data_IF_120016905491
#
_entry.id   IF_120016905491
#
_cell.length_a   1.000
_cell.length_b   1.000
_cell.length_c   1.000
_cell.angle_alpha   90.00
_cell.angle_beta   90.00
_cell.angle_gamma   90.00
#
_symmetry.space_group_name_H-M   'P 1'
#
loop_
_entity.id
_entity.type
_entity.pdbx_description
1 polymer ?
#
# COMPACT_ATOMS: atom_id res chain seq x y z
N UNK A 1 -2.70 -35.94 -0.77
CA UNK A 1 -2.37 -34.89 -1.45
C UNK A 1 -1.84 -33.87 0.10
N UNK A 2 -1.13 -33.47 0.29
CA UNK A 2 -0.67 -32.24 1.21
C UNK A 2 -1.04 -31.00 1.02
N UNK A 3 -1.99 -30.15 1.53
CA UNK A 3 -2.68 -29.13 1.70
C UNK A 3 -1.27 -28.24 1.68
N UNK A 4 -0.67 -27.32 0.46
CA UNK A 4 0.37 -26.28 0.81
C UNK A 4 -0.76 -25.31 1.74
N UNK A 5 -0.05 -24.83 2.46
CA UNK A 5 -0.09 -23.49 3.30
C UNK A 5 0.01 -22.19 2.59
N UNK A 6 -1.28 -22.00 2.16
CA UNK A 6 -1.69 -20.25 2.21
C UNK A 6 -1.09 -19.50 2.72
N UNK A 7 0.15 -18.60 2.57
CA UNK A 7 0.71 -17.79 3.36
C UNK A 7 0.08 -16.25 2.52
N UNK A 8 -0.40 -15.57 3.21
CA UNK A 8 -0.34 -13.96 2.67
C UNK A 8 0.95 -13.69 2.14
N UNK A 9 0.83 -12.96 0.95
CA UNK A 9 2.10 -12.13 0.43
C UNK A 9 2.75 -11.28 0.70
N UNK A 10 3.98 -11.59 1.55
CA UNK A 10 4.63 -10.26 2.49
C UNK A 10 4.55 -8.98 1.49
N UNK A 11 4.40 -8.18 1.76
CA UNK A 11 4.86 -6.83 1.54
C UNK A 11 6.39 -7.20 0.75
N UNK A 12 6.45 -6.38 -1.10
CA UNK A 12 7.39 -6.88 -1.67
C UNK A 12 8.22 -5.62 -1.27
N UNK A 13 9.76 -5.79 -1.50
CA UNK A 13 10.36 -4.42 -0.99
C UNK A 13 10.43 -3.86 -1.90
N UNK A 14 10.29 -2.45 -1.81
CA UNK A 14 10.67 -1.10 -2.72
C UNK A 14 11.71 -1.05 -3.60
N UNK A 15 11.40 -1.45 -4.90
CA UNK A 15 12.17 -1.36 -6.39
C UNK A 15 12.88 -3.28 -6.88
N UNK A 16 11.82 -4.01 -5.72
CA UNK A 16 12.72 -4.96 -6.34
C UNK A 16 11.92 -5.70 -7.55
N UNK A 17 12.18 -5.36 -8.87
CA UNK A 17 11.51 -6.41 -9.96
C UNK A 17 10.74 -7.61 -9.75
N UNK A 18 9.54 -7.67 -10.70
CA UNK A 18 8.45 -8.34 -10.22
C UNK A 18 9.27 -10.18 -10.63
N UNK A 19 9.40 -10.84 -9.85
CA UNK A 19 9.68 -12.14 -10.00
C UNK A 19 8.75 -12.72 -10.78
N UNK A 20 9.51 -13.09 -12.29
CA UNK A 20 8.62 -13.66 -13.26
C UNK A 20 8.16 -15.19 -13.45
N UNK A 21 7.13 -15.99 -13.53
CA UNK A 21 6.34 -17.07 -13.30
C UNK A 21 6.99 -17.98 -14.47
N UNK A 22 6.53 -17.47 -15.71
CA UNK A 22 7.13 -18.11 -16.91
C UNK A 22 8.42 -17.21 -16.82
N UNK A 23 9.60 -18.03 -18.03
CA UNK A 23 11.10 -17.67 -17.91
C UNK A 23 11.14 -18.61 -19.50
N UNK A 24 12.07 -17.79 -20.10
CA UNK A 24 12.55 -18.54 -21.11
C UNK A 24 11.48 -18.90 -22.39
N UNK A 25 11.49 -19.87 -23.27
CA UNK A 25 10.46 -20.58 -24.09
C UNK A 25 9.34 -20.52 -23.31
N UNK A 26 8.64 -20.75 -22.54
CA UNK A 26 7.64 -21.37 -21.69
C UNK A 26 6.91 -19.47 -21.67
N UNK A 27 7.88 -18.84 -21.92
CA UNK A 27 7.12 -17.16 -21.36
C UNK A 27 7.18 -16.65 -23.09
N UNK A 28 7.95 -17.26 -24.03
CA UNK A 28 7.78 -16.43 -25.16
C UNK A 28 6.11 -17.20 -25.77
N UNK A 29 6.36 -18.99 -25.58
CA UNK A 29 4.93 -19.19 -25.88
C UNK A 29 3.91 -18.95 -25.86
N UNK A 30 4.12 -18.42 -24.24
CA UNK A 30 2.76 -17.60 -23.62
C UNK A 30 1.93 -16.35 -23.82
N UNK A 31 3.14 -15.74 -24.21
CA UNK A 31 3.17 -14.26 -24.97
C UNK A 31 2.45 -14.38 -26.46
N UNK A 32 2.78 -15.56 -27.16
CA UNK A 32 2.31 -16.13 -28.50
C UNK A 32 0.29 -16.42 -28.21
N UNK A 33 0.27 -17.01 -27.33
CA UNK A 33 -1.17 -17.56 -26.97
C UNK A 33 -1.78 -16.37 -26.59
N UNK A 34 -1.37 -15.68 -25.89
CA UNK A 34 -2.11 -14.07 -25.40
C UNK A 34 -2.09 -12.79 -26.48
N UNK A 35 -1.06 -13.24 -27.39
CA UNK A 35 -1.32 -12.28 -28.85
C UNK A 35 -2.21 -12.80 -29.89
N UNK A 36 -2.58 -13.94 -29.76
CA UNK A 36 -3.95 -14.77 -30.51
C UNK A 36 -4.69 -13.99 -29.81
N UNK A 37 -5.38 -14.29 -28.46
CA UNK A 37 -6.19 -13.50 -28.21
C UNK A 37 -6.62 -12.27 -27.95
N UNK A 38 -5.86 -11.50 -28.19
CA UNK A 38 -5.92 -10.06 -28.02
C UNK A 38 -6.02 -9.51 -29.68
N UNK A 39 -5.73 -10.59 -30.93
CA UNK A 39 -5.52 -9.84 -31.61
C UNK A 39 -7.32 -10.17 -32.32
N UNK A 40 -7.76 -10.63 -31.43
CA UNK A 40 -9.38 -10.44 -32.13
C UNK A 40 -10.36 -9.39 -31.60
N UNK A 41 -9.86 -7.77 -31.80
CA UNK A 41 -10.32 -6.97 -31.17
C UNK A 41 -11.28 -6.37 -32.66
N UNK A 42 -12.54 -5.79 -32.11
CA UNK A 42 -13.66 -4.84 -32.81
C UNK A 42 -13.12 -3.49 -32.92
N UNK A 43 -13.45 -3.34 -31.84
CA UNK A 43 -12.99 -1.51 -31.42
C UNK A 43 -12.00 -1.15 -30.76
N UNK A 44 -11.14 -1.97 -30.37
CA UNK A 44 -9.90 -1.37 -29.70
C UNK A 44 -9.29 -2.41 -29.62
N UNK A 45 -7.25 -2.27 -29.74
CA UNK A 45 -5.95 -3.30 -29.39
C UNK A 45 -6.79 -3.33 -28.14
N UNK A 46 -7.39 -3.02 -26.96
CA UNK A 46 -7.04 -3.14 -25.94
C UNK A 46 -8.69 -3.73 -25.12
N UNK A 47 -9.51 -4.17 -26.25
CA UNK A 47 -10.93 -4.77 -25.84
C UNK A 47 -10.76 -6.24 -24.88
N UNK A 48 -10.23 -6.83 -25.22
CA UNK A 48 -9.83 -8.26 -24.56
C UNK A 48 -8.74 -8.11 -23.55
N UNK A 49 -8.02 -7.00 -23.03
CA UNK A 49 -7.36 -6.61 -22.02
C UNK A 49 -7.12 -7.04 -21.03
N UNK A 50 -9.03 -6.65 -20.29
CA UNK A 50 -9.51 -7.20 -18.91
C UNK A 50 -10.00 -8.53 -18.60
N UNK A 51 -10.46 -9.24 -19.65
CA UNK A 51 -11.15 -10.35 -19.57
C UNK A 51 -9.56 -11.25 -19.86
N UNK A 52 -8.91 -11.20 -20.86
CA UNK A 52 -7.56 -11.68 -20.61
C UNK A 52 -6.76 -11.64 -19.42
N UNK A 53 -6.41 -10.41 -18.59
CA UNK A 53 -5.65 -10.83 -17.96
C UNK A 53 -6.10 -11.17 -16.37
N UNK A 54 -7.84 -11.24 -16.36
CA UNK A 54 -8.92 -11.99 -15.32
C UNK A 54 -8.21 -13.37 -15.41
N UNK A 55 -8.37 -13.94 -16.72
CA UNK A 55 -7.77 -15.30 -16.66
C UNK A 55 -6.91 -15.76 -16.36
N UNK A 56 -6.10 -15.10 -16.73
CA UNK A 56 -4.56 -15.75 -16.47
C UNK A 56 -4.49 -15.77 -15.25
N UNK A 57 -4.60 -14.35 -14.32
CA UNK A 57 -4.84 -14.18 -13.06
C UNK A 57 -5.35 -15.43 -12.55
N UNK A 58 -6.66 -15.63 -12.76
CA UNK A 58 -7.46 -16.78 -12.52
C UNK A 58 -6.45 -18.21 -12.20
N UNK A 59 -6.28 -18.20 -13.18
CA UNK A 59 -5.11 -19.81 -13.46
C UNK A 59 -4.62 -19.75 -13.02
N UNK A 60 -3.16 -19.08 -12.95
CA UNK A 60 -1.95 -18.65 -12.46
C UNK A 60 -2.23 -18.96 -10.33
N UNK A 61 -3.47 -18.11 -9.96
CA UNK A 61 -3.86 -18.33 -8.57
C UNK A 61 -4.32 -19.99 -8.48
N UNK A 62 -4.99 -20.69 -9.33
CA UNK A 62 -5.43 -22.08 -9.00
C UNK A 62 -4.34 -22.94 -9.48
N UNK A 63 -3.39 -22.38 -9.72
CA UNK A 63 -1.77 -23.68 -9.97
C UNK A 63 -0.84 -22.59 -8.88
N UNK A 64 -1.56 -21.94 -7.21
CA UNK A 64 -0.80 -22.12 -6.60
C UNK A 64 -0.14 -20.80 -6.23
N UNK A 65 0.01 -19.74 -7.32
CA UNK A 65 0.63 -19.27 -7.45
C UNK A 65 -0.11 -17.78 -6.43
N UNK A 66 0.94 -16.64 -5.52
CA UNK A 66 0.43 -15.54 -4.81
C UNK A 66 -0.51 -14.80 -5.75
N UNK A 67 -1.93 -14.41 -4.81
CA UNK A 67 -2.50 -13.05 -5.75
C UNK A 67 -1.76 -12.26 -6.74
N UNK A 68 -0.71 -11.40 -5.67
CA UNK A 68 0.15 -10.39 -6.57
C UNK A 68 1.34 -10.86 -7.47
N UNK A 69 2.15 -11.92 -7.62
CA UNK A 69 2.98 -12.52 -8.44
C UNK A 69 1.86 -13.22 -9.67
N UNK A 70 0.60 -13.09 -9.81
CA UNK A 70 0.14 -13.97 -10.27
C UNK A 70 -0.78 -12.78 -11.52
N UNK A 71 -1.36 -11.57 -10.59
CA UNK A 71 -1.13 -10.21 -11.35
C UNK A 71 -0.60 -9.61 -11.83
N UNK A 72 1.26 -9.47 -11.45
CA UNK A 72 1.85 -8.73 -11.83
C UNK A 72 2.29 -9.89 -13.47
N UNK A 73 2.22 -10.99 -13.24
CA UNK A 73 2.68 -11.62 -14.34
C UNK A 73 1.90 -11.48 -15.23
N UNK A 74 0.47 -11.54 -15.35
CA UNK A 74 -0.38 -11.64 -16.41
C UNK A 74 -0.09 -9.90 -17.12
N UNK A 75 -0.34 -9.03 -16.66
CA UNK A 75 0.03 -7.54 -16.63
C UNK A 75 1.18 -7.37 -17.61
N UNK A 76 2.49 -7.98 -17.15
CA UNK A 76 3.86 -7.96 -17.93
C UNK A 76 3.48 -8.63 -19.54
N UNK A 77 2.73 -9.76 -19.45
CA UNK A 77 2.77 -11.07 -20.17
C UNK A 77 1.77 -10.15 -21.51
N UNK A 78 0.82 -8.88 -21.13
CA UNK A 78 0.04 -8.64 -21.85
C UNK A 78 0.72 -7.18 -22.46
N UNK A 79 1.16 -6.64 -21.51
CA UNK A 79 1.93 -5.77 -21.74
C UNK A 79 3.57 -5.82 -22.61
N UNK A 80 3.85 -6.96 -23.16
CA UNK A 80 4.78 -6.91 -23.62
C UNK A 80 4.11 -7.70 -24.94
N UNK A 81 3.06 -8.57 -24.82
CA UNK A 81 2.10 -8.89 -26.43
C UNK A 81 1.41 -7.53 -26.93
N UNK A 82 1.46 -6.61 -26.09
CA UNK A 82 0.90 -5.36 -26.80
C UNK A 82 2.15 -4.80 -27.75
N UNK A 83 3.27 -4.30 -26.75
CA UNK A 83 4.54 -4.12 -27.46
C UNK A 83 4.91 -4.78 -29.01
N UNK A 84 4.45 -5.62 -28.89
CA UNK A 84 4.78 -6.80 -29.71
C UNK A 84 4.08 -6.52 -31.60
N UNK A 85 2.31 -6.58 -31.32
CA UNK A 85 1.25 -5.66 -31.95
C UNK A 85 1.45 -4.53 -31.97
N UNK A 86 2.39 -3.74 -31.44
CA UNK A 86 2.58 -2.55 -31.82
C UNK A 86 1.67 -1.40 -31.55
N UNK A 87 0.52 -1.97 -30.55
CA UNK A 87 -0.70 -1.34 -29.78
C UNK A 87 0.02 -0.55 -29.00
N UNK A 88 -0.24 1.00 -29.49
CA UNK A 88 0.05 2.24 -28.25
C UNK A 88 -1.17 2.22 -27.35
N UNK A 89 -0.79 2.73 -26.03
CA UNK A 89 -1.60 2.88 -25.26
C UNK A 89 -1.59 4.28 -24.88
N UNK A 90 -3.19 4.65 -25.36
CA UNK A 90 -3.62 6.18 -25.11
C UNK A 90 -3.26 6.34 -23.77
N UNK A 91 -2.58 7.95 -24.09
CA UNK A 91 -2.26 9.17 -23.11
C UNK A 91 -3.27 8.91 -22.15
N UNK A 92 -3.47 9.03 -20.85
CA UNK A 92 -4.41 9.10 -19.64
C UNK A 92 -5.58 10.30 -20.43
N UNK A 93 -5.26 11.30 -20.90
CA UNK A 93 -6.08 12.39 -21.12
C UNK A 93 -7.33 12.02 -22.64
N UNK A 94 -6.38 10.91 -23.50
CA UNK A 94 -6.75 9.62 -24.42
C UNK A 94 -8.05 8.73 -24.12
N UNK A 95 -7.57 8.35 -22.79
CA UNK A 95 -8.28 7.32 -22.35
C UNK A 95 -9.41 7.84 -21.26
N UNK A 96 -9.62 8.88 -21.55
CA UNK A 96 -10.70 9.61 -20.70
C UNK A 96 -12.22 9.70 -21.54
N UNK A 97 -12.95 9.75 -20.78
CA UNK A 97 -14.54 9.89 -21.25
C UNK A 97 -14.49 10.31 -22.66
N UNK A 98 -14.40 11.58 -22.59
CA UNK A 98 -14.34 13.10 -23.05
C UNK A 98 -14.01 12.98 -24.62
N UNK A 99 -12.75 12.25 -24.93
CA UNK A 99 -11.76 11.38 -26.04
C UNK A 99 -12.55 10.34 -26.51
N UNK A 100 -13.52 9.56 -25.75
CA UNK A 100 -13.79 8.45 -26.36
C UNK A 100 -15.38 8.38 -26.74
N UNK A 101 -15.95 9.39 -25.95
CA UNK A 101 -17.43 9.53 -26.33
C UNK A 101 -17.71 10.18 -27.57
N UNK A 102 -18.27 9.84 -28.89
CA UNK A 102 -18.49 9.92 -29.92
C UNK A 102 -19.80 11.55 -29.38
N UNK A 103 -19.82 12.35 -30.55
CA UNK A 103 -21.03 13.40 -29.85
C UNK A 103 -22.53 13.07 -30.35
N UNK A 104 -22.55 12.33 -30.50
CA UNK A 104 -23.89 11.03 -30.43
C UNK A 104 -24.10 10.42 -28.93
N UNK A 105 -23.09 10.52 -27.85
CA UNK A 105 -23.48 9.67 -26.68
C UNK A 105 -23.10 10.89 -25.60
N UNK A 106 -23.89 11.02 -24.62
CA UNK A 106 -23.69 11.65 -23.25
C UNK A 106 -22.52 11.65 -22.53
N UNK A 107 -21.64 12.64 -22.35
CA UNK A 107 -20.35 12.29 -21.56
C UNK A 107 -20.38 11.94 -20.39
N UNK A 108 -21.60 12.31 -19.42
CA UNK A 108 -21.82 11.55 -18.14
C UNK A 108 -22.07 10.20 -18.23
N UNK A 109 -23.33 9.77 -18.80
CA UNK A 109 -24.07 8.21 -18.77
C UNK A 109 -23.69 7.49 -19.89
N UNK A 110 -22.88 8.05 -20.98
CA UNK A 110 -22.80 7.18 -22.06
C UNK A 110 -24.39 6.75 -22.83
N UNK A 111 -25.65 7.47 -22.52
CA UNK A 111 -26.32 7.21 -23.19
C UNK A 111 -26.75 7.57 -24.65
N UNK A 112 -27.53 7.17 -25.19
CA UNK A 112 -27.35 8.18 -26.96
C UNK A 112 -28.32 9.41 -26.70
N UNK A 113 -27.63 10.51 -27.15
CA UNK A 113 -28.71 11.61 -27.33
C UNK A 113 -29.65 11.59 -28.54
N UNK A 114 -30.93 12.09 -28.00
CA UNK A 114 -31.67 12.11 -29.67
C UNK A 114 -30.91 13.85 -30.64
N UNK A 115 -31.75 13.06 -31.22
CA UNK A 115 -31.45 14.39 -32.34
C UNK A 115 -31.44 15.95 -32.22
N UNK A 116 -32.54 16.46 -31.38
CA UNK A 116 -32.52 17.69 -30.66
C UNK A 116 -31.27 17.89 -30.25
N UNK A 117 -31.01 17.09 -29.25
CA UNK A 117 -29.63 17.52 -28.24
C UNK A 117 -28.29 17.36 -29.26
N UNK A 118 -28.11 16.76 -30.41
CA UNK A 118 -27.10 16.66 -31.30
C UNK A 118 -27.39 17.91 -32.05
N UNK A 119 -28.04 18.70 -32.78
CA UNK A 119 -28.44 19.32 -33.30
C UNK A 119 -28.06 20.80 -32.85
N UNK A 120 -28.23 20.48 -31.40
CA UNK A 120 -28.26 22.13 -31.01
C UNK A 120 -26.75 21.72 -29.68
N UNK A 121 -25.97 20.97 -30.67
CA UNK A 121 -24.38 20.76 -29.80
C UNK A 121 -24.28 20.41 -28.16
N UNK A 122 -25.60 20.11 -27.93
CA UNK A 122 -25.41 19.34 -26.45
C UNK A 122 -24.73 17.80 -26.59
N UNK A 123 -24.03 18.35 -25.14
CA UNK A 123 -23.18 16.97 -24.91
C UNK A 123 -23.72 15.91 -23.52
N UNK A 124 -24.73 16.29 -23.17
CA UNK A 124 -25.46 15.95 -22.10
C UNK A 124 -26.59 15.75 -22.20
N UNK A 125 -27.12 14.08 -22.03
CA UNK A 125 -28.63 13.88 -22.08
C UNK A 125 -29.68 14.45 -20.55
N UNK A 126 -28.96 15.00 -19.92
CA UNK A 126 -29.76 15.75 -18.37
C UNK A 126 -28.80 17.03 -18.19
N UNK A 127 -29.69 17.72 -17.13
CA UNK A 127 -28.91 18.76 -16.23
C UNK A 127 -28.08 17.95 -15.68
N UNK A 128 -28.53 16.35 -14.63
CA UNK A 128 -27.63 15.82 -13.86
C UNK A 128 -26.40 15.49 -14.60
N UNK A 129 -26.30 14.65 -15.80
CA UNK A 129 -24.89 14.82 -16.10
C UNK A 129 -24.19 15.57 -16.33
N UNK A 130 -24.66 16.92 -16.80
CA UNK A 130 -24.06 18.22 -16.92
C UNK A 130 -23.27 18.48 -15.20
N UNK A 131 -23.85 18.60 -14.55
CA UNK A 131 -23.74 18.74 -12.73
C UNK A 131 -22.19 17.91 -12.41
N UNK A 132 -22.86 17.02 -12.50
CA UNK A 132 -21.83 15.66 -12.27
C UNK A 132 -20.37 15.85 -12.62
N UNK A 133 -20.29 15.94 -14.19
CA UNK A 133 -19.16 16.11 -14.99
C UNK A 133 -18.52 17.71 -14.45
N UNK A 134 -19.80 18.68 -14.43
CA UNK A 134 -18.50 19.80 -14.20
C UNK A 134 -18.05 19.89 -12.77
N UNK A 135 -18.69 18.78 -11.72
CA UNK A 135 -18.02 18.72 -10.14
C UNK A 135 -16.96 17.79 -10.32
N UNK A 136 -16.91 17.12 -10.95
CA UNK A 136 -15.54 15.83 -10.92
C UNK A 136 -14.55 16.14 -12.11
N UNK A 137 -14.62 17.03 -12.88
CA UNK A 137 -13.92 16.89 -13.81
C UNK A 137 -12.52 18.04 -13.63
N UNK A 138 -12.69 19.36 -12.54
CA UNK A 138 -11.80 19.91 -12.13
C UNK A 138 -11.05 19.36 -10.93
N UNK A 139 -11.57 18.58 -10.44
CA UNK A 139 -10.55 18.06 -9.68
C UNK A 139 -9.40 16.59 -10.38
N UNK A 140 -9.88 16.65 -11.26
CA UNK A 140 -8.77 15.26 -12.16
C UNK A 140 -8.29 16.07 -12.79
N UNK A 141 -8.80 17.62 -13.76
CA UNK A 141 -7.78 18.33 -14.30
C UNK A 141 -6.80 18.80 -13.80
N UNK A 142 -7.10 19.26 -12.55
CA UNK A 142 -6.48 20.05 -11.85
C UNK A 142 -5.63 19.17 -10.56
N UNK A 143 -5.49 17.70 -10.61
CA UNK A 143 -4.74 16.92 -10.08
C UNK A 143 -3.38 16.60 -11.18
N UNK A 144 -3.78 16.41 -12.65
CA UNK A 144 -2.95 16.18 -13.24
C UNK A 144 -1.81 17.68 -13.90
N UNK A 145 -2.32 18.44 -13.93
CA UNK A 145 -2.34 20.24 -14.03
C UNK A 145 -0.89 19.99 -12.66
N UNK A 146 -1.57 20.10 -11.62
CA UNK A 146 -0.68 20.06 -10.47
C UNK A 146 0.47 19.08 -10.28
N UNK A 147 0.64 18.29 -10.80
CA UNK A 147 1.72 17.09 -11.29
C UNK A 147 2.21 17.82 -12.08
N UNK A 148 2.03 17.99 -13.40
CA UNK A 148 2.76 18.55 -14.32
C UNK A 148 3.44 19.90 -13.90
N UNK A 149 2.89 20.84 -13.45
CA UNK A 149 3.66 21.83 -12.65
C UNK A 149 4.33 21.76 -11.58
N UNK A 150 4.02 20.44 -10.88
CA UNK A 150 4.89 20.99 -9.79
C UNK A 150 6.20 19.85 -10.29
N UNK A 151 6.29 18.98 -11.05
CA UNK A 151 7.20 18.56 -12.00
C UNK A 151 8.45 19.33 -13.01
N UNK A 152 7.30 20.02 -13.39
CA UNK A 152 7.96 21.62 -14.59
C UNK A 152 8.92 22.57 -13.16
N UNK A 153 8.23 22.35 -12.06
CA UNK A 153 8.72 23.45 -11.16
C UNK A 153 9.92 22.91 -10.78
N UNK A 154 9.83 21.87 -9.89
CA UNK A 154 10.79 20.83 -9.57
C UNK A 154 11.91 20.70 -10.86
N UNK A 155 11.86 20.59 -12.02
CA UNK A 155 13.39 20.45 -13.03
C UNK A 155 13.89 22.20 -13.18
N UNK A 156 12.72 22.97 -13.35
CA UNK A 156 13.47 24.18 -13.30
C UNK A 156 13.71 24.54 -11.91
N UNK A 157 13.60 24.41 -11.05
CA UNK A 157 14.42 24.55 -9.53
C UNK A 157 15.86 23.60 -9.42
N UNK A 158 15.52 22.79 -9.81
CA UNK A 158 16.69 21.82 -9.81
C UNK A 158 18.00 22.35 -10.82
N UNK A 159 17.37 23.43 -12.13
CA UNK A 159 17.99 23.79 -12.97
C UNK A 159 19.50 25.09 -12.67
N UNK A 160 18.23 25.89 -11.67
CA UNK A 160 18.83 26.92 -10.89
C UNK A 160 19.73 26.66 -9.98
N UNK A 161 19.76 25.46 -9.30
CA UNK A 161 21.06 25.10 -7.99
C UNK A 161 21.95 24.38 -8.73
N UNK A 162 23.34 25.21 -8.39
CA UNK A 162 24.73 24.61 -8.67
C UNK A 162 24.65 23.48 -8.11
N UNK A 163 25.37 22.68 -8.51
CA UNK A 163 26.38 21.74 -8.34
C UNK A 163 27.20 21.62 -7.14
N UNK A 164 27.14 20.55 -6.50
CA UNK A 164 27.84 20.70 -5.48
C UNK A 164 28.55 19.66 -4.51
N UNK A 165 29.46 18.87 -4.36
CA UNK A 165 29.97 17.92 -3.33
C UNK A 165 29.71 17.54 -2.42
N UNK A 166 29.19 16.15 -2.24
CA UNK A 166 28.26 15.32 -1.65
C UNK A 166 28.95 15.32 -0.29
N UNK A 167 28.46 16.08 1.23
CA UNK A 167 29.03 16.12 2.24
C UNK A 167 29.82 14.81 3.21
N UNK A 168 29.00 13.73 2.57
CA UNK A 168 30.24 12.36 3.03
C UNK A 168 30.97 11.65 1.44
N UNK A 169 30.49 11.50 0.29
CA UNK A 169 31.30 10.59 -0.11
C UNK A 169 31.89 11.94 -1.42
N UNK A 170 32.04 13.29 -1.32
CA UNK A 170 32.61 13.95 -2.03
C UNK A 170 32.06 13.98 -3.68
N UNK A 171 31.39 13.34 -3.97
CA UNK A 171 30.82 12.80 -5.24
C UNK A 171 29.80 13.91 -5.36
N UNK A 172 30.05 15.00 -6.72
CA UNK A 172 28.98 16.17 -7.23
C UNK A 172 27.84 15.25 -7.81
N UNK A 173 26.74 16.44 -7.34
CA UNK A 173 25.44 16.15 -7.56
C UNK A 173 25.12 17.28 -7.21
N UNK A 174 23.38 17.51 -8.56
CA UNK A 174 22.45 18.33 -8.43
C UNK A 174 21.58 18.26 -7.72
N UNK A 175 21.53 18.87 -6.12
CA UNK A 175 20.47 18.77 -5.61
C UNK A 175 19.46 19.33 -5.01
N UNK A 176 18.02 18.44 -4.74
CA UNK A 176 16.92 19.28 -5.13
C UNK A 176 16.28 20.24 -4.89
N UNK A 177 16.83 20.61 -3.25
CA UNK A 177 16.89 21.91 -2.24
C UNK A 177 18.55 22.28 -2.04
N UNK A 178 18.49 23.67 -1.52
CA UNK A 178 19.80 24.45 -1.12
C UNK A 178 20.19 23.68 0.06
N UNK A 179 19.26 23.04 1.20
CA UNK A 179 19.68 22.90 2.37
C UNK A 179 20.29 21.72 1.89
N UNK A 180 20.10 20.69 0.81
CA UNK A 180 20.36 19.05 1.01
C UNK A 180 22.04 19.17 0.11
N UNK A 181 22.77 18.34 1.32
CA UNK A 181 24.08 18.89 1.47
C UNK A 181 24.60 16.62 1.33
N UNK A 182 23.61 15.83 0.62
CA UNK A 182 24.26 14.24 0.11
C UNK A 182 23.32 13.92 -0.93
N UNK A 183 23.98 13.54 -1.77
CA UNK A 183 23.97 12.83 -3.32
C UNK A 183 22.65 12.17 -3.03
N UNK A 184 22.57 11.22 -1.90
CA UNK A 184 21.29 10.22 -1.69
C UNK A 184 21.17 9.75 -0.41
N UNK A 185 20.03 9.16 -0.20
CA UNK A 185 19.60 8.83 0.70
C UNK A 185 20.23 7.98 2.12
N UNK A 186 21.30 7.16 1.53
CA UNK A 186 22.16 6.11 1.79
C UNK A 186 23.04 7.31 2.64
N UNK A 187 23.82 8.42 2.16
CA UNK A 187 24.79 9.00 2.55
C UNK A 187 24.15 10.31 3.34
N UNK A 188 22.71 10.85 3.33
CA UNK A 188 21.83 11.29 4.37
C UNK A 188 22.04 10.24 5.51
N UNK A 189 21.91 9.41 5.29
CA UNK A 189 21.85 7.85 6.49
C UNK A 189 23.08 7.97 7.11
N UNK A 190 24.53 8.23 6.35
CA UNK A 190 25.86 8.39 6.81
C UNK A 190 26.10 9.28 7.89
N UNK A 191 26.19 10.58 7.48
CA UNK A 191 26.15 11.78 7.89
C UNK A 191 25.57 11.83 8.99
N UNK A 192 24.02 11.74 9.45
CA UNK A 192 23.67 11.44 10.26
C UNK A 192 23.72 10.73 11.20
N UNK A 193 23.85 9.56 11.09
CA UNK A 193 24.92 8.80 11.74
C UNK A 193 26.48 8.65 12.62
N UNK A 194 26.88 9.80 11.63
CA UNK A 194 28.47 10.25 12.39
C UNK A 194 28.52 11.36 13.13
N UNK A 195 27.21 12.35 12.82
CA UNK A 195 27.13 13.35 13.61
C UNK A 195 26.50 13.15 15.09
N UNK A 196 26.19 11.86 15.55
CA UNK A 196 26.01 11.05 16.74
C UNK A 196 27.32 10.81 17.23
N UNK A 197 27.87 11.33 18.35
CA UNK A 197 29.05 11.07 19.25
C UNK A 197 28.84 9.17 19.37
N UNK A 198 29.67 8.60 20.15
CA UNK A 198 29.47 7.27 20.52
C UNK A 198 29.58 7.66 22.20
N UNK A 199 28.72 6.43 22.97
CA UNK A 199 28.11 6.62 24.27
C UNK A 199 27.93 5.21 24.70
N UNK A 200 28.08 5.54 26.29
CA UNK A 200 27.95 3.72 26.85
C UNK A 200 26.56 3.73 26.90
N UNK A 201 26.29 2.27 26.56
CA UNK A 201 25.12 1.72 26.76
C UNK A 201 24.76 1.89 28.27
N UNK A 202 23.43 2.66 28.84
CA UNK A 202 22.99 2.45 29.88
C UNK A 202 22.62 0.93 30.39
N UNK A 203 22.04 0.11 29.49
CA UNK A 203 21.85 -1.07 30.40
C UNK A 203 23.29 -2.18 30.19
N UNK A 204 23.98 -2.52 29.28
CA UNK A 204 25.04 -3.16 29.25
C UNK A 204 26.65 -2.26 28.98
N UNK A 205 26.70 -1.22 29.30
CA UNK A 205 27.79 -0.65 29.20
C UNK A 205 28.47 -0.28 27.89
N UNK A 206 28.32 -1.40 27.32
CA UNK A 206 29.20 -1.06 25.49
C UNK A 206 29.29 0.02 25.01
N UNK A 207 30.13 0.76 24.16
CA UNK A 207 30.13 1.69 23.19
C UNK A 207 29.08 1.80 21.98
N UNK A 208 28.68 2.55 22.01
CA UNK A 208 27.89 2.41 20.52
C UNK A 208 27.53 3.35 19.93
N UNK A 209 27.10 3.80 18.41
CA UNK A 209 26.43 4.91 17.96
C UNK A 209 25.13 4.84 17.81
N UNK A 210 24.46 5.59 18.34
CA UNK A 210 22.87 5.30 17.74
C UNK A 210 22.43 6.42 16.50
N UNK A 211 21.46 5.80 16.40
CA UNK A 211 20.77 6.32 15.47
C UNK A 211 20.28 7.54 15.52
N UNK A 212 20.06 8.25 16.56
CA UNK A 212 19.62 9.44 17.05
C UNK A 212 20.93 9.96 18.37
N UNK A 213 20.88 11.49 18.52
CA UNK A 213 21.63 11.57 20.15
C UNK A 213 20.75 11.35 21.15
N UNK A 214 19.42 11.27 21.07
CA UNK A 214 18.58 10.75 21.98
C UNK A 214 18.73 9.31 22.03
N UNK A 215 19.17 8.48 21.34
CA UNK A 215 19.33 6.89 21.84
C UNK A 215 20.36 6.57 23.28
N UNK A 216 19.84 6.06 23.84
CA UNK A 216 20.85 5.70 25.28
C UNK A 216 21.33 4.16 25.06
N UNK A 217 20.40 3.23 24.53
CA UNK A 217 20.71 2.41 24.45
C UNK A 217 21.22 1.52 22.92
N UNK A 218 21.80 0.33 23.35
CA UNK A 218 22.50 0.06 21.79
C UNK A 218 21.79 -1.09 20.58
N UNK A 219 20.52 -1.50 22.06
CA UNK A 219 20.07 -2.46 20.87
C UNK A 219 18.89 -2.33 21.66
N UNK A 220 17.58 -3.15 20.76
CA UNK A 220 16.30 -3.24 20.94
C UNK A 220 16.18 -4.03 22.35
N UNK A 221 17.46 -5.48 22.37
CA UNK A 221 17.57 -5.97 23.85
C UNK A 221 17.69 -5.27 24.70
N UNK A 222 18.55 -4.05 24.93
CA UNK A 222 19.42 -3.46 25.74
C UNK A 222 17.82 -2.45 26.04
N UNK A 223 16.92 -2.02 24.94
CA UNK A 223 16.02 -1.15 25.44
C UNK A 223 14.71 -1.58 26.81
N UNK A 224 14.67 -3.12 26.09
CA UNK A 224 13.78 -4.13 26.52
C UNK A 224 13.66 -4.24 28.41
N UNK A 225 15.34 -4.52 28.56
CA UNK A 225 15.69 -4.84 29.33
C UNK A 225 16.21 -3.69 30.66
N UNK A 226 16.35 -2.38 30.00
CA UNK A 226 16.45 -1.24 30.60
C UNK A 226 14.95 -0.92 31.16
N UNK A 227 13.99 -0.96 30.50
CA UNK A 227 13.54 0.16 30.70
C UNK A 227 12.29 -1.37 31.65
N UNK A 228 12.49 -2.84 31.30
CA UNK A 228 11.92 -3.84 32.11
C UNK A 228 12.68 -3.26 33.95
N UNK A 229 13.92 -3.13 33.92
CA UNK A 229 14.64 -3.04 35.18
C UNK A 229 14.32 -1.74 35.72
N UNK A 230 13.55 -0.45 34.94
CA UNK A 230 13.37 0.73 35.15
C UNK A 230 11.66 0.22 36.19
N UNK A 231 11.24 -0.26 35.70
CA UNK A 231 9.63 -0.66 36.21
C UNK A 231 9.83 -1.24 37.64
N UNK A 232 8.93 -0.63 38.65
CA UNK A 232 8.87 -1.65 39.75
C UNK A 232 8.90 -2.91 39.81
N UNK A 233 9.14 -3.81 40.89
CA UNK A 233 8.06 -4.93 40.48
C UNK A 233 6.73 -4.87 41.17
N UNK A 234 5.94 -5.76 41.39
CA UNK A 234 4.45 -5.88 41.30
C UNK A 234 3.55 -7.05 41.41
N UNK A 235 2.67 -7.70 42.22
CA UNK A 235 2.55 -8.43 42.45
C UNK A 235 1.55 -8.97 40.84
N UNK A 236 1.25 -10.37 40.67
CA UNK A 236 0.57 -10.67 39.63
C UNK A 236 -0.78 -10.84 40.35
N UNK A 237 -1.27 -10.39 39.56
CA UNK A 237 -3.21 -10.16 39.73
C UNK A 237 -3.81 -11.78 39.63
N UNK A 238 -3.55 -12.50 39.29
CA UNK A 238 -3.82 -13.78 39.24
C UNK A 238 -3.25 -14.69 40.08
N UNK A 239 -2.10 -15.03 40.41
CA UNK A 239 -1.24 -15.51 41.42
C UNK A 239 -0.49 -14.90 42.86
N UNK A 240 -0.47 -13.73 42.94
CA UNK A 240 -0.25 -12.19 43.99
C UNK A 240 1.50 -12.47 43.68
N UNK A 241 2.12 -13.25 42.84
CA UNK A 241 3.47 -13.74 43.32
C UNK A 241 4.03 -11.99 41.97
N UNK A 242 5.15 -11.89 43.43
CA UNK A 242 5.97 -10.64 42.67
C UNK A 242 6.73 -11.10 41.54
N UNK A 243 6.47 -9.82 40.26
CA UNK A 243 7.59 -10.16 39.19
C UNK A 243 7.98 -8.79 39.01
N UNK A 244 8.38 -8.92 37.91
CA UNK A 244 9.04 -7.14 37.01
C UNK A 244 8.44 -7.37 35.73
N UNK A 245 7.54 -6.34 35.54
CA UNK A 245 6.72 -6.42 34.43
C UNK A 245 7.56 -5.88 32.64
N UNK A 246 7.07 -6.27 31.95
CA UNK A 246 7.94 -5.87 30.62
C UNK A 246 7.41 -4.39 29.94
N UNK A 247 6.36 -4.16 30.35
CA UNK A 247 5.38 -2.86 30.41
C UNK A 247 4.95 -2.11 31.62
N UNK A 248 4.69 -1.17 32.01
CA UNK A 248 4.04 -0.24 32.61
C UNK A 248 2.38 -0.94 32.48
N UNK A 249 1.92 -1.93 31.44
CA UNK A 249 0.15 -1.88 31.53
C UNK A 249 0.41 -3.41 31.99
N UNK A 250 1.60 -4.64 31.97
CA UNK A 250 1.57 -5.34 32.17
C UNK A 250 0.87 -5.92 33.53
N UNK A 251 -0.31 -6.54 33.66
CA UNK A 251 -0.73 -7.38 35.01
C UNK A 251 -0.16 -8.58 35.71
N UNK A 252 -0.21 -9.74 34.94
CA UNK A 252 0.25 -11.17 34.77
C UNK A 252 1.77 -11.27 34.66
N UNK A 253 1.93 -12.17 35.55
CA UNK A 253 3.75 -12.89 35.18
C UNK A 253 3.79 -13.48 34.21
N UNK A 254 2.89 -14.27 33.50
CA UNK A 254 3.28 -14.96 32.75
C UNK A 254 2.23 -15.01 31.32
N UNK A 255 2.54 -15.08 29.99
CA UNK A 255 1.20 -15.09 28.92
C UNK A 255 0.32 -16.06 29.56
N UNK A 256 0.55 -17.21 30.12
CA UNK A 256 -0.60 -18.12 30.39
C UNK A 256 -1.78 -17.72 31.58
N UNK A 257 -0.98 -16.72 32.58
CA UNK A 257 -1.73 -16.03 33.39
C UNK A 257 -2.53 -15.10 32.55
N UNK A 258 -2.04 -14.07 31.63
CA UNK A 258 -3.02 -13.44 31.07
C UNK A 258 -4.03 -14.26 30.34
N UNK A 259 -3.56 -15.26 29.26
CA UNK A 259 -4.86 -15.96 28.84
C UNK A 259 -5.75 -16.51 29.44
N UNK A 260 -5.24 -16.90 30.86
CA UNK A 260 -6.20 -17.47 32.03
C UNK A 260 -7.02 -16.52 32.73
N UNK A 261 -6.30 -15.48 32.93
CA UNK A 261 -7.35 -14.08 33.21
C UNK A 261 -8.31 -13.68 31.99
N UNK A 262 -8.29 -13.40 31.04
CA UNK A 262 -8.88 -13.22 30.06
C UNK A 262 -9.98 -14.47 29.73
N UNK A 263 -9.76 -15.52 30.39
CA UNK A 263 -10.42 -16.92 29.69
C UNK A 263 -12.02 -16.56 31.19
N UNK A 264 -11.41 -16.28 32.11
CA UNK A 264 -12.17 -15.83 33.38
C UNK A 264 -13.22 -14.42 32.66
N UNK A 265 -12.69 -13.75 32.66
CA UNK A 265 -13.17 -12.75 32.29
C UNK A 265 -14.49 -12.76 31.49
N UNK A 266 -14.03 -13.35 30.29
CA UNK A 266 -15.11 -13.92 29.18
C UNK A 266 -15.84 -14.87 29.80
N UNK A 267 -15.85 -15.94 30.81
CA UNK A 267 -16.43 -16.52 31.45
C UNK A 267 -17.67 -15.82 32.19
N UNK A 268 -16.72 -14.27 32.99
CA UNK A 268 -17.66 -13.87 33.80
C UNK A 268 -19.16 -13.17 33.19
N UNK A 269 -18.25 -12.58 31.78
CA UNK A 269 -19.38 -11.66 30.99
C UNK A 269 -20.34 -12.45 30.08
N UNK A 270 -19.80 -13.96 30.12
CA UNK A 270 -21.02 -15.29 29.03
C UNK A 270 -21.92 -14.95 30.59
N UNK A 271 -21.37 -15.43 31.79
CA UNK A 271 -22.70 -15.52 32.41
C UNK A 271 -23.63 -14.53 33.56
N UNK A 272 -22.74 -13.36 33.29
CA UNK A 272 -23.68 -11.81 33.24
C UNK A 272 -24.56 -11.66 32.38
N UNK A 273 -24.13 -12.03 31.10
CA UNK A 273 -24.90 -11.53 29.95
C UNK A 273 -26.35 -11.97 29.90
N UNK A 274 -25.90 -13.77 30.72
CA UNK A 274 -27.14 -14.46 30.45
C UNK A 274 -28.15 -14.37 31.78
N UNK A 275 -27.82 -13.05 32.49
CA UNK A 275 -28.97 -12.79 33.49
C UNK A 275 -29.72 -11.52 32.54
N UNK A 276 -30.92 -12.56 31.64
CA UNK A 276 -32.28 -12.13 30.79
C UNK A 276 -33.08 -11.29 31.69
N UNK A 277 -32.88 -9.48 31.60
CA UNK A 277 -34.07 -8.89 32.32
C UNK A 277 -35.17 -9.39 31.55
N UNK A 278 -35.99 -10.36 30.66
CA UNK A 278 -36.99 -10.69 30.38
C UNK A 278 -37.94 -11.75 31.87
N UNK A 279 -37.01 -12.33 32.47
CA UNK A 279 -37.49 -13.10 33.51
C UNK A 279 -38.24 -11.88 34.70
N UNK A 280 -38.39 -10.64 34.42
CA UNK A 280 -38.49 -10.25 35.85
C UNK A 280 -40.03 -9.64 35.47
N UNK A 281 -39.96 -9.11 34.26
CA UNK A 281 -41.56 -8.89 33.80
C UNK A 281 -42.91 -9.75 34.11
N UNK A 282 -42.30 -11.09 33.96
CA UNK A 282 -43.46 -12.52 34.17
C UNK A 282 -43.74 -13.03 35.49
N UNK A 283 -43.06 -12.17 36.66
CA UNK A 283 -43.74 -12.90 37.46
C UNK A 283 -44.74 -11.52 38.65
N UNK A 284 -44.55 -10.82 37.50
CA UNK A 284 -45.69 -9.25 38.53
C UNK A 284 -46.46 -9.53 37.60
N UNK A 285 -47.29 -10.12 36.67
CA UNK A 285 -48.74 -10.17 36.19
C UNK A 285 -49.27 -11.70 36.21
N UNK A 286 -49.26 -12.29 37.70
CA UNK A 286 -49.56 -13.32 37.80
C UNK A 286 -50.75 -13.27 39.69
N UNK A 287 -50.27 -12.15 40.06
CA UNK A 287 -51.29 -11.82 41.30
C UNK A 287 -52.24 -10.81 40.77
#
# INVERSE_FOLDING_TARGET
>A
MARKRITLAGSRRKGEAPQRIYRGDARKEMIRRVMDLLRNWRLSPFEHEGATRTGFRTALVMEGHGWQAADDEAAALIAESFRLLGAVRPTWLQGQREYSAGHEYCLGCRGPLDEEAMTNGWRFCCDECARVTRNHRPEIYQFAVSMARSAAFYAASKEKIPERACAWCGTSFKPATLQTVTCSHACAGRVRTDAVPERNCLACGKRFRGRSIKSKLCSIQCIRDHDRASLPKRPCDLCGELFQPATTFNRFCSTQHRARANHLKKKEKATSAFICEEVAEFRDAAE
#
